data_IF_120282249156
#
_entry.id   IF_120282249156
#
_cell.length_a   1.000
_cell.length_b   1.000
_cell.length_c   1.000
_cell.angle_alpha   90.00
_cell.angle_beta   90.00
_cell.angle_gamma   90.00
#
_symmetry.space_group_name_H-M   'P 1'
#
loop_
_entity.id
_entity.type
_entity.pdbx_description
1 polymer ?
#
# COMPACT_ATOMS: atom_id res chain seq x y z
N UNK A 1 2.49 20.29 42.34
CA UNK A 1 1.34 20.83 40.98
C UNK A 1 2.30 20.37 39.83
N UNK A 2 1.86 19.48 39.02
CA UNK A 2 2.02 19.61 37.55
C UNK A 2 3.72 19.01 37.33
N UNK A 3 3.89 18.32 36.13
CA UNK A 3 4.73 17.96 35.62
C UNK A 3 4.55 18.47 34.33
N UNK A 4 5.89 18.74 33.66
CA UNK A 4 5.79 19.72 32.35
C UNK A 4 5.51 18.56 31.46
N UNK A 5 4.28 18.24 30.44
CA UNK A 5 4.54 17.66 29.65
C UNK A 5 5.30 17.98 28.09
N UNK A 6 6.59 17.05 28.35
CA UNK A 6 7.49 17.07 27.21
C UNK A 6 6.51 16.54 25.69
N UNK A 7 6.02 18.03 25.18
CA UNK A 7 5.74 17.27 23.34
C UNK A 7 6.41 16.61 22.36
N UNK A 8 6.84 15.73 22.40
CA UNK A 8 7.24 14.67 21.55
C UNK A 8 6.82 15.16 20.07
N UNK A 9 7.70 16.33 19.37
CA UNK A 9 6.66 16.32 18.14
C UNK A 9 7.77 15.01 17.16
N UNK A 10 7.55 13.96 17.61
CA UNK A 10 7.40 13.10 16.09
C UNK A 10 7.12 13.28 14.56
N UNK A 11 8.50 14.27 13.98
CA UNK A 11 8.46 14.64 12.50
C UNK A 11 8.53 12.93 11.95
N UNK A 12 7.46 12.23 11.77
CA UNK A 12 7.43 11.00 10.55
C UNK A 12 7.94 11.79 9.66
N UNK A 13 9.41 11.41 8.75
CA UNK A 13 9.83 11.67 7.29
C UNK A 13 8.42 10.99 6.90
N UNK A 14 7.11 11.37 6.04
CA UNK A 14 6.79 10.63 5.16
C UNK A 14 7.26 10.97 4.06
N UNK A 15 7.93 9.59 3.13
CA UNK A 15 8.74 9.53 1.90
C UNK A 15 7.70 9.78 1.23
N UNK A 16 7.65 11.14 0.56
CA UNK A 16 6.51 11.24 -0.88
C UNK A 16 6.39 10.01 -1.55
N UNK A 17 5.63 9.35 -1.79
CA UNK A 17 4.78 8.49 -2.86
C UNK A 17 4.34 9.46 -3.48
N UNK A 18 5.22 10.05 -4.84
CA UNK A 18 4.65 10.34 -5.85
C UNK A 18 4.14 9.62 -6.60
N UNK A 19 3.09 9.05 -6.41
CA UNK A 19 1.95 8.51 -6.97
C UNK A 19 1.97 9.35 -8.55
N UNK A 20 2.17 9.06 -9.72
CA UNK A 20 2.33 9.20 -10.35
C UNK A 20 0.35 8.60 -10.75
N UNK A 21 0.25 9.79 -11.36
CA UNK A 21 -1.16 9.91 -11.73
C UNK A 21 -1.37 8.73 -13.32
N UNK A 22 -0.97 8.13 -13.07
CA UNK A 22 -1.56 6.60 -13.95
C UNK A 22 -3.33 6.48 -14.00
N UNK A 23 -3.78 7.62 -14.62
CA UNK A 23 -5.17 7.28 -14.77
C UNK A 23 -4.82 5.72 -15.96
N UNK A 24 -5.64 5.02 -14.52
CA UNK A 24 -6.12 3.85 -15.20
C UNK A 24 -7.01 3.63 -15.95
N UNK A 25 -6.48 4.16 -17.16
CA UNK A 25 -7.49 4.29 -18.62
C UNK A 25 -7.27 2.66 -19.08
N UNK A 26 -6.93 1.78 -18.53
CA UNK A 26 -6.66 0.61 -18.87
C UNK A 26 -7.86 -0.25 -18.85
N UNK A 27 -8.46 -1.11 -19.20
CA UNK A 27 -9.85 -2.05 -18.77
C UNK A 27 -9.87 -3.08 -17.42
N UNK A 28 -8.63 -2.60 -16.70
CA UNK A 28 -9.04 -3.56 -15.41
C UNK A 28 -10.10 -3.24 -14.49
N UNK A 29 -11.14 -4.37 -14.77
CA UNK A 29 -12.48 -4.33 -14.29
C UNK A 29 -11.77 -4.27 -12.29
N UNK A 30 -12.27 -3.27 -11.82
CA UNK A 30 -12.36 -3.34 -10.28
C UNK A 30 -12.25 -4.41 -10.01
N UNK A 31 -11.06 -4.72 -8.64
CA UNK A 31 -11.17 -6.07 -8.60
C UNK A 31 -12.02 -6.13 -7.23
N UNK A 32 -12.96 -7.02 -7.50
CA UNK A 32 -14.12 -7.42 -5.91
C UNK A 32 -13.54 -8.39 -5.23
N UNK A 33 -12.52 -8.82 -4.66
CA UNK A 33 -11.69 -9.26 -3.98
C UNK A 33 -10.81 -9.58 -3.72
N UNK A 34 -9.70 -9.66 -3.30
CA UNK A 34 -8.32 -9.90 -2.59
C UNK A 34 -8.01 -10.85 -4.08
N UNK A 35 -8.35 -12.01 -4.04
CA UNK A 35 -7.78 -12.80 -4.83
C UNK A 35 -6.56 -13.53 -4.05
N UNK A 36 -5.30 -14.41 -4.65
CA UNK A 36 -4.27 -14.79 -4.08
C UNK A 36 -2.82 -14.36 -4.68
N UNK A 37 -2.20 -14.23 -3.70
CA UNK A 37 -0.56 -14.14 -5.02
C UNK A 37 -0.14 -14.81 -6.02
N UNK A 38 -0.21 -14.26 -6.68
CA UNK A 38 -0.09 -15.04 -7.95
C UNK A 38 1.11 -13.96 -8.60
N UNK A 39 1.91 -14.98 -9.87
CA UNK A 39 3.10 -14.68 -10.86
C UNK A 39 2.25 -13.67 -11.83
N UNK A 40 0.88 -13.78 -11.93
CA UNK A 40 0.51 -13.11 -13.45
C UNK A 40 0.12 -11.77 -13.35
N UNK A 41 0.55 -11.54 -12.02
CA UNK A 41 0.18 -9.92 -11.61
C UNK A 41 -1.39 -9.05 -11.45
N UNK A 42 -2.38 -10.34 -11.69
CA UNK A 42 -3.46 -9.86 -11.86
C UNK A 42 -4.38 -9.33 -10.33
N UNK A 43 -5.29 -9.05 -10.86
CA UNK A 43 -6.34 -8.36 -9.45
C UNK A 43 -5.96 -7.66 -8.68
N UNK A 44 -6.76 -7.67 -7.12
CA UNK A 44 -5.61 -6.76 -6.41
C UNK A 44 -4.51 -6.75 -6.05
N UNK A 45 -4.00 -7.75 -6.10
CA UNK A 45 -2.90 -8.58 -5.90
C UNK A 45 -1.94 -7.81 -6.83
N UNK A 46 -2.24 -7.92 -8.00
CA UNK A 46 -1.36 -6.56 -8.90
C UNK A 46 -1.37 -5.54 -9.00
N UNK A 47 -2.75 -4.66 -8.28
CA UNK A 47 -2.76 -3.50 -8.52
C UNK A 47 -1.70 -2.99 -7.36
N UNK A 48 -1.87 -4.08 -6.18
CA UNK A 48 -1.42 -3.39 -5.01
C UNK A 48 0.41 -3.68 -4.94
N UNK A 49 0.84 -4.65 -5.97
CA UNK A 49 2.54 -4.87 -6.07
C UNK A 49 2.91 -3.88 -6.56
N UNK A 50 2.58 -3.59 -7.85
CA UNK A 50 2.25 -2.28 -9.09
C UNK A 50 2.61 -0.90 -8.04
N UNK A 51 1.53 -0.92 -7.01
CA UNK A 51 1.91 0.79 -6.28
C UNK A 51 2.89 0.72 -5.30
N UNK A 52 2.79 -0.85 -5.21
CA UNK A 52 3.67 -0.92 -3.76
C UNK A 52 5.56 -1.12 -4.03
N UNK A 53 5.81 -1.65 -4.96
CA UNK A 53 7.13 -1.69 -5.60
C UNK A 53 7.36 -0.25 -6.85
N UNK A 54 6.66 -0.31 -7.53
CA UNK A 54 7.00 0.73 -8.66
C UNK A 54 6.64 0.61 -9.75
N UNK A 55 6.91 -0.77 -9.68
CA UNK A 55 7.15 -1.79 -11.00
C UNK A 55 6.12 -2.81 -11.35
N UNK A 56 6.02 -3.36 -12.74
CA UNK A 56 5.20 -4.43 -13.56
C UNK A 56 6.00 -5.40 -13.47
N UNK A 57 5.30 -6.55 -12.96
CA UNK A 57 6.40 -7.87 -13.13
C UNK A 57 6.29 -8.16 -14.79
N UNK A 58 7.56 -8.64 -15.26
CA UNK A 58 7.63 -8.94 -16.56
C UNK A 58 7.56 -10.29 -16.03
N UNK A 59 6.47 -11.55 -16.72
CA UNK A 59 7.12 -12.94 -16.16
C UNK A 59 6.40 -13.17 -14.96
N UNK A 60 5.96 -12.79 -14.63
CA UNK A 60 6.25 -12.78 -12.85
C UNK A 60 7.27 -12.48 -11.98
N UNK A 61 8.62 -12.08 -12.82
CA UNK A 61 9.61 -11.42 -11.86
C UNK A 61 9.54 -9.96 -11.20
N UNK A 62 9.57 -9.12 -10.53
CA UNK A 62 9.71 -7.93 -10.36
C UNK A 62 11.21 -7.55 -10.14
N UNK A 63 11.94 -7.08 -11.40
CA UNK A 63 13.22 -6.22 -11.54
C UNK A 63 13.45 -4.84 -11.48
N UNK A 64 13.86 -4.14 -11.04
CA UNK A 64 14.56 -2.45 -10.59
C UNK A 64 13.40 -1.95 -9.77
N UNK A 65 12.95 -2.43 -8.88
CA UNK A 65 11.80 -1.91 -7.64
C UNK A 65 12.79 -0.65 -7.21
N UNK A 66 11.63 0.14 -7.44
CA UNK A 66 12.06 1.58 -6.68
C UNK A 66 11.44 2.08 -5.55
N UNK A 67 10.02 1.46 -5.15
CA UNK A 67 9.72 1.81 -4.25
C UNK A 67 9.71 0.85 -2.60
N UNK A 68 9.08 -0.11 -2.30
CA UNK A 68 9.38 -0.78 -1.23
C UNK A 68 9.64 -2.49 -2.26
N UNK A 69 10.16 -3.19 -1.52
CA UNK A 69 10.53 -4.54 -1.52
C UNK A 69 9.30 -5.37 -1.57
N UNK A 70 9.67 -6.58 -2.72
CA UNK A 70 8.77 -7.09 -2.97
C UNK A 70 8.44 -8.00 -2.23
N UNK A 71 9.11 -8.72 -0.88
CA UNK A 71 8.94 -9.97 0.53
C UNK A 71 8.34 -8.76 1.27
N UNK A 72 8.15 -7.69 1.45
CA UNK A 72 7.29 -6.45 2.05
C UNK A 72 5.74 -5.90 1.33
N UNK A 73 6.04 -6.01 0.11
CA UNK A 73 4.78 -5.62 -0.27
C UNK A 73 3.81 -7.10 -0.30
N UNK A 74 3.91 -7.88 -0.79
CA UNK A 74 3.70 -9.65 -0.38
C UNK A 74 3.49 -9.11 1.27
N UNK A 75 4.03 -9.16 2.13
CA UNK A 75 3.48 -9.30 3.29
C UNK A 75 1.95 -8.04 4.09
N UNK A 76 2.14 -7.05 3.20
CA UNK A 76 1.06 -6.01 3.44
C UNK A 76 -0.21 -6.74 2.65
N UNK A 77 -0.09 -7.32 1.19
CA UNK A 77 -1.18 -8.29 0.57
C UNK A 77 -1.81 -9.40 1.30
N UNK A 78 -1.23 -10.28 2.16
CA UNK A 78 -1.50 -11.01 2.91
C UNK A 78 -2.17 -10.89 4.05
N UNK A 79 -0.99 -9.60 5.01
CA UNK A 79 -1.72 -9.28 6.20
C UNK A 79 -3.41 -8.18 6.06
N UNK A 80 -3.23 -7.75 4.76
CA UNK A 80 -4.45 -7.45 4.25
C UNK A 80 -5.80 -8.49 3.95
N UNK A 81 -5.84 -8.97 2.99
CA UNK A 81 -6.55 -10.24 2.75
C UNK A 81 -6.72 -10.76 4.40
N UNK A 82 -5.84 -10.92 5.75
CA UNK A 82 -6.19 -11.54 6.52
C UNK A 82 -6.84 -10.80 7.76
N UNK A 83 -7.05 -9.70 7.63
CA UNK A 83 -7.01 -8.58 8.74
C UNK A 83 -8.30 -7.75 8.31
N UNK A 84 -8.47 -7.71 6.96
CA UNK A 84 -9.16 -6.01 7.02
C UNK A 84 -10.20 -6.60 5.72
N UNK A 85 -11.48 -6.20 5.94
CA UNK A 85 -12.05 -6.57 4.80
C UNK A 85 -12.46 -5.67 3.59
N UNK A 86 -12.55 -6.35 2.82
CA UNK A 86 -11.95 -6.03 0.73
C UNK A 86 -12.32 -4.61 0.70
N UNK A 87 -14.01 -4.77 1.38
CA UNK A 87 -13.96 -2.99 1.11
C UNK A 87 -13.05 -2.02 1.49
N UNK A 88 -13.29 -2.41 3.03
CA UNK A 88 -11.92 -1.19 3.18
C UNK A 88 -10.75 -0.99 2.35
N UNK A 89 -10.05 -2.08 2.55
CA UNK A 89 -8.87 -1.89 1.40
C UNK A 89 -9.00 -1.45 -0.09
N UNK A 90 -10.13 -1.31 -0.87
CA UNK A 90 -10.48 -0.88 -1.91
C UNK A 90 -11.07 0.49 -1.44
N UNK A 91 -11.92 0.89 -0.74
CA UNK A 91 -12.02 2.36 -0.41
C UNK A 91 -10.89 3.02 0.05
N UNK A 92 -10.03 2.61 0.62
CA UNK A 92 -8.71 3.07 0.87
C UNK A 92 -7.67 3.22 -0.41
N UNK A 93 -7.81 2.20 -1.58
CA UNK A 93 -7.01 2.16 -2.20
C UNK A 93 -7.47 3.28 -3.49
N UNK A 94 -8.77 3.50 -3.61
CA UNK A 94 -9.74 5.03 -4.51
C UNK A 94 -8.96 6.33 -3.83
N UNK A 95 -9.31 6.08 -2.39
CA UNK A 95 -9.09 7.57 -1.44
C UNK A 95 -7.32 7.98 -1.92
N UNK A 96 -6.55 6.84 -1.97
CA UNK A 96 -5.18 7.07 -2.02
C UNK A 96 -4.80 7.64 -3.09
N UNK A 97 -5.63 6.97 -4.67
CA UNK A 97 -5.23 7.44 -6.13
C UNK A 97 -6.23 8.58 -6.01
N UNK A 98 -6.91 9.43 -5.43
CA UNK A 98 -7.40 10.57 -5.61
C UNK A 98 -6.75 11.69 -4.81
N UNK A 99 -6.50 11.41 -3.31
CA UNK A 99 -6.10 12.44 -2.54
C UNK A 99 -4.52 13.03 -3.07
N UNK A 100 -4.81 14.02 -1.96
CA UNK A 100 -3.17 14.80 -2.64
C UNK A 100 -2.23 14.52 -1.68
N UNK A 101 -0.59 14.27 -1.93
CA UNK A 101 0.24 13.78 -1.22
C UNK A 101 0.29 15.49 0.35
N UNK A 102 -0.04 14.14 1.48
CA UNK A 102 0.47 14.66 2.79
C UNK A 102 -0.96 14.97 3.58
N UNK A 103 -2.35 14.44 2.58
CA UNK A 103 -3.65 14.99 3.51
C UNK A 103 -4.31 13.00 3.54
N UNK A 104 -3.44 12.08 2.99
CA UNK A 104 -3.73 10.60 3.28
C UNK A 104 -3.84 10.22 5.00
N UNK A 105 -4.68 10.30 5.70
CA UNK A 105 -4.78 8.81 6.74
C UNK A 105 -5.07 8.14 6.54
N UNK A 106 -4.00 7.12 7.02
CA UNK A 106 -4.19 5.19 6.49
C UNK A 106 -5.11 4.73 7.67
N UNK A 107 -6.11 4.25 7.74
CA UNK A 107 -7.02 3.61 8.57
C UNK A 107 -6.04 2.56 9.43
N UNK A 108 -6.39 2.62 11.09
CA UNK A 108 -6.08 1.94 11.90
C UNK A 108 -5.61 0.66 11.73
N UNK A 109 -6.78 -0.30 11.08
CA UNK A 109 -6.31 -1.21 10.37
C UNK A 109 -5.38 -2.07 9.51
N UNK A 110 -5.79 -0.90 8.59
CA UNK A 110 -4.55 -0.82 7.51
C UNK A 110 -2.96 -0.88 8.21
N UNK A 111 -2.73 0.28 9.00
CA UNK A 111 -2.22 1.17 9.37
C UNK A 111 -1.30 -0.01 10.45
N UNK A 112 -1.87 -0.79 11.47
CA UNK A 112 -1.59 -2.03 12.05
C UNK A 112 -0.71 -2.91 11.00
N UNK A 113 -1.67 -3.53 9.74
CA UNK A 113 -0.40 -4.74 9.14
C UNK A 113 0.75 -3.79 8.74
N UNK A 114 0.89 -2.36 8.41
CA UNK A 114 1.83 -1.74 7.79
C UNK A 114 3.28 -1.79 8.91
N UNK A 115 2.48 -1.93 10.30
CA UNK A 115 3.42 -1.97 11.13
C UNK A 115 3.90 -3.49 11.56
N UNK A 116 2.79 -4.58 11.26
CA UNK A 116 3.05 -5.90 11.42
C UNK A 116 4.01 -6.40 10.02
N UNK A 117 4.34 -5.61 9.41
CA UNK A 117 5.68 -6.16 8.57
C UNK A 117 6.38 -5.12 8.46
N UNK A 118 6.70 -4.28 9.14
CA UNK A 118 8.07 -3.63 9.49
C UNK A 118 8.04 -2.62 8.47
N UNK A 119 9.51 -2.16 8.57
CA UNK A 119 9.90 -1.18 7.50
C UNK A 119 10.45 -1.79 6.26
N UNK A 120 10.24 -1.75 5.00
CA UNK A 120 11.44 -2.52 3.87
C UNK A 120 12.68 -1.65 4.23
N UNK A 121 13.82 -2.63 3.83
CA UNK A 121 15.09 -2.14 3.46
C UNK A 121 15.17 -1.05 2.50
#
# INVERSE_FOLDING_TARGET
>A
MRPAKSTFRTLILVAACALVASSCGGTVADPKEYGDVNTENKGYYGNLMYGCTGVQAINGEYSDVTLESVDYCNCIFEGLKETVPFSDARDFDKYQATAKAGEIEIPKNIQAVQEKCGTSN
#
